data_IF_948616244410
#
_entry.id   IF_948616244410
#
_cell.length_a   1.000
_cell.length_b   1.000
_cell.length_c   1.000
_cell.angle_alpha   90.00
_cell.angle_beta   90.00
_cell.angle_gamma   90.00
#
_symmetry.space_group_name_H-M   'P 1'
#
loop_
_entity.id
_entity.type
_entity.pdbx_description
1 polymer ?
#
# COMPACT_ATOMS: atom_id res chain seq x y z
N UNK A 1 -12.33 15.78 -34.36
CA UNK A 1 -11.61 14.68 -34.08
C UNK A 1 -9.63 14.89 -33.63
N UNK A 2 -10.26 15.22 -32.42
CA UNK A 2 -8.77 15.13 -32.00
C UNK A 2 -8.11 13.87 -31.37
N UNK A 3 -7.07 13.16 -31.92
CA UNK A 3 -6.62 11.70 -31.48
C UNK A 3 -6.05 11.79 -29.89
N UNK A 4 -6.75 10.74 -28.88
CA UNK A 4 -6.26 10.27 -27.78
C UNK A 4 -5.39 9.80 -28.27
N UNK A 5 -3.70 10.10 -27.40
CA UNK A 5 -2.86 9.35 -27.23
C UNK A 5 -3.25 8.47 -25.95
N UNK A 6 -3.49 7.17 -26.16
CA UNK A 6 -3.54 6.41 -25.72
C UNK A 6 -2.00 6.10 -24.42
N UNK A 7 -1.99 6.22 -23.11
CA UNK A 7 -1.11 5.51 -22.40
C UNK A 7 -0.46 4.55 -23.32
N UNK A 8 0.64 4.76 -23.67
CA UNK A 8 1.31 3.82 -24.75
C UNK A 8 2.80 2.84 -23.80
N UNK A 9 2.81 3.18 -22.32
CA UNK A 9 3.79 2.86 -20.84
C UNK A 9 3.41 1.71 -20.50
N UNK A 10 3.19 0.19 -20.83
CA UNK A 10 2.70 -0.90 -19.94
C UNK A 10 3.27 -0.94 -18.38
N UNK A 11 4.41 0.12 -18.34
CA UNK A 11 5.32 -0.14 -17.21
C UNK A 11 4.77 1.13 -15.95
N UNK A 12 3.76 2.29 -16.63
CA UNK A 12 3.18 3.01 -16.03
C UNK A 12 1.93 2.67 -15.45
N UNK A 13 1.37 1.71 -15.25
CA UNK A 13 -0.08 1.39 -14.71
C UNK A 13 -0.12 -0.03 -14.71
N UNK A 14 0.82 -0.12 -13.07
CA UNK A 14 0.71 -1.54 -12.06
C UNK A 14 0.19 -1.61 -11.51
N UNK A 15 -0.56 -0.63 -10.83
CA UNK A 15 -1.51 -0.83 -9.77
C UNK A 15 -2.38 0.34 -9.76
N UNK A 16 -4.16 0.40 -11.07
CA UNK A 16 -4.82 1.19 -10.11
C UNK A 16 -5.36 0.74 -9.36
N UNK A 17 -6.11 1.20 -8.60
CA UNK A 17 -6.86 0.91 -7.20
C UNK A 17 -7.99 0.93 -7.40
N UNK A 18 -9.09 0.15 -7.17
CA UNK A 18 -10.73 -0.10 -7.64
C UNK A 18 -10.76 1.36 -6.89
N UNK A 19 -11.98 2.03 -7.38
CA UNK A 19 -12.80 3.35 -7.14
C UNK A 19 -12.76 3.63 -5.90
N UNK A 20 -13.08 2.91 -4.91
CA UNK A 20 -13.68 2.65 -3.26
C UNK A 20 -12.02 3.17 -2.63
N UNK A 21 -10.92 2.50 -3.02
CA UNK A 21 -9.66 1.97 -2.30
C UNK A 21 -9.54 3.69 -3.04
N UNK A 22 -9.28 4.29 -4.24
CA UNK A 22 -8.46 5.12 -4.47
C UNK A 22 -9.45 6.61 -4.01
N UNK A 23 -10.60 6.36 -4.05
CA UNK A 23 -10.92 7.58 -3.17
C UNK A 23 -10.36 7.81 -1.67
N UNK A 24 -10.51 6.59 -0.99
CA UNK A 24 -10.20 6.67 0.41
C UNK A 24 -8.76 7.32 0.63
N UNK A 25 -7.62 6.80 -0.13
CA UNK A 25 -6.12 6.75 -0.59
C UNK A 25 -6.23 8.24 -1.19
N UNK A 26 -6.91 9.14 -1.72
CA UNK A 26 -6.96 10.22 -2.05
C UNK A 26 -6.99 11.30 -1.11
N UNK A 27 -8.21 10.78 -0.51
CA UNK A 27 -8.74 11.91 0.83
C UNK A 27 -8.18 11.67 1.77
N UNK A 28 -6.97 10.71 2.07
CA UNK A 28 -6.21 10.85 2.96
C UNK A 28 -4.58 11.39 2.50
N UNK A 29 -4.83 11.26 0.98
CA UNK A 29 -3.49 12.44 0.68
C UNK A 29 -3.36 13.57 0.51
N UNK A 30 -4.57 14.06 0.35
CA UNK A 30 -4.95 15.42 0.66
C UNK A 30 -4.97 15.70 2.01
N UNK A 31 -5.05 15.59 3.26
CA UNK A 31 -4.68 15.73 4.47
C UNK A 31 -3.18 16.08 4.52
N UNK A 32 -2.05 15.62 3.84
CA UNK A 32 -1.26 15.08 3.92
C UNK A 32 -0.17 17.11 3.24
N UNK A 33 0.77 17.52 4.08
CA UNK A 33 1.62 18.71 3.93
C UNK A 33 1.93 18.77 2.13
N UNK A 34 2.31 17.49 1.44
CA UNK A 34 2.61 17.52 0.39
C UNK A 34 0.99 18.20 -0.29
N UNK A 35 0.35 17.95 0.05
CA UNK A 35 -1.12 18.24 -0.62
C UNK A 35 -0.94 20.09 -0.04
N UNK A 36 -1.28 20.64 1.09
CA UNK A 36 -1.48 21.67 1.43
C UNK A 36 -0.63 22.82 1.05
N UNK A 37 0.80 22.32 0.30
CA UNK A 37 1.52 23.18 -0.34
C UNK A 37 0.92 23.07 -1.76
N UNK A 38 -0.03 22.43 -2.36
CA UNK A 38 -0.29 22.59 -3.45
C UNK A 38 -2.37 23.16 -3.58
N UNK A 39 -2.49 22.98 -2.77
CA UNK A 39 -3.74 23.26 -2.73
C UNK A 39 -4.68 24.60 -3.23
N UNK A 40 -3.73 25.53 -3.36
CA UNK A 40 -4.28 26.73 -4.00
C UNK A 40 -4.15 26.99 -5.25
N UNK A 41 -3.57 25.85 -5.88
CA UNK A 41 -2.97 25.74 -7.57
C UNK A 41 -4.54 25.47 -8.32
N UNK A 42 -5.59 25.87 -7.83
CA UNK A 42 -6.74 25.15 -8.76
C UNK A 42 -6.97 23.93 -9.82
N UNK A 43 -6.68 23.25 -8.72
CA UNK A 43 -6.38 21.83 -9.46
C UNK A 43 -7.57 20.89 -9.65
N UNK A 44 -7.70 20.07 -10.01
CA UNK A 44 -9.34 19.06 -10.13
C UNK A 44 -8.36 17.62 -10.06
N UNK A 45 -8.85 16.52 -9.58
CA UNK A 45 -8.72 14.98 -9.65
C UNK A 45 -9.63 14.30 -10.65
N UNK A 46 -8.83 13.96 -12.33
CA UNK A 46 -9.51 12.95 -12.72
C UNK A 46 -9.12 11.84 -12.34
N UNK A 47 -10.51 11.52 -12.01
CA UNK A 47 -10.56 9.74 -11.35
C UNK A 47 -10.47 8.92 -12.57
N UNK A 48 -10.48 8.95 -13.78
CA UNK A 48 -10.44 8.38 -14.78
C UNK A 48 -9.02 7.98 -15.05
N UNK A 49 -8.17 9.06 -15.03
CA UNK A 49 -6.51 8.89 -15.15
C UNK A 49 -5.84 8.64 -14.05
N UNK A 50 -6.63 8.66 -13.12
CA UNK A 50 -6.01 9.30 -10.87
C UNK A 50 -4.97 9.79 -11.11
N UNK A 51 -5.13 11.14 -11.55
CA UNK A 51 -4.03 12.28 -11.62
C UNK A 51 -4.80 13.26 -11.42
N UNK A 52 -4.03 14.59 -10.73
CA UNK A 52 -4.54 16.04 -10.72
C UNK A 52 -4.07 16.38 -12.20
N UNK A 53 -5.07 17.73 -12.39
CA UNK A 53 -4.76 18.44 -13.53
C UNK A 53 -5.95 20.07 -13.30
N UNK A 54 -4.54 20.86 -13.92
CA UNK A 54 -5.49 21.96 -14.10
C UNK A 54 -5.59 22.76 -15.29
N UNK A 55 -6.94 23.48 -15.61
CA UNK A 55 -7.17 24.31 -17.05
C UNK A 55 -6.34 25.10 -17.09
N UNK A 56 -5.82 26.11 -15.84
CA UNK A 56 -4.81 27.25 -16.15
C UNK A 56 -3.16 26.76 -16.00
N UNK A 57 -2.89 27.08 -17.28
CA UNK A 57 -1.80 26.46 -18.17
C UNK A 57 -0.34 27.12 -16.98
N UNK A 58 -0.55 28.31 -16.12
CA UNK A 58 0.55 28.80 -15.12
C UNK A 58 0.60 27.66 -14.16
N UNK A 59 -0.24 26.78 -13.92
CA UNK A 59 -0.09 25.79 -12.67
C UNK A 59 0.51 24.18 -13.50
N UNK A 60 0.85 24.27 -14.87
CA UNK A 60 1.46 23.24 -15.49
C UNK A 60 2.40 22.48 -14.52
N UNK A 61 3.54 23.24 -14.34
CA UNK A 61 4.39 23.03 -12.81
C UNK A 61 4.29 22.27 -12.11
N UNK A 62 3.07 22.92 -11.17
CA UNK A 62 2.63 22.89 -10.20
C UNK A 62 1.52 21.07 -10.06
N UNK A 63 1.22 21.23 -11.12
CA UNK A 63 0.25 19.66 -11.66
C UNK A 63 1.16 18.47 -11.32
N UNK A 64 2.56 19.01 -11.98
CA UNK A 64 3.55 17.79 -12.36
C UNK A 64 4.06 17.55 -10.96
N UNK A 65 4.24 18.37 -9.97
CA UNK A 65 5.12 18.35 -8.48
C UNK A 65 3.83 17.31 -7.92
N UNK A 66 2.49 17.91 -7.88
CA UNK A 66 1.09 17.17 -7.09
C UNK A 66 1.33 15.31 -7.39
N UNK A 67 1.45 15.15 -8.93
CA UNK A 67 1.20 14.21 -9.55
C UNK A 67 2.30 13.29 -9.15
N UNK A 68 4.07 14.21 -8.92
CA UNK A 68 4.69 13.19 -8.43
C UNK A 68 4.44 12.76 -6.81
N UNK A 69 3.97 13.67 -6.16
CA UNK A 69 3.97 13.41 -4.55
C UNK A 69 2.83 11.79 -4.44
N UNK A 70 1.88 12.26 -5.39
CA UNK A 70 0.51 11.58 -5.24
C UNK A 70 1.28 9.76 -6.09
N UNK A 71 1.94 9.91 -6.45
CA UNK A 71 2.45 8.43 -7.32
C UNK A 71 2.90 8.00 -6.06
N UNK A 72 4.54 8.36 -5.51
CA UNK A 72 5.16 8.23 -3.65
C UNK A 72 4.32 8.20 -3.17
N UNK A 73 3.23 8.67 -2.64
CA UNK A 73 2.33 8.19 -2.06
C UNK A 73 1.13 7.03 -1.80
N UNK A 74 1.29 6.75 -3.74
CA UNK A 74 0.41 5.38 -3.53
C UNK A 74 1.55 4.17 -3.30
N UNK A 75 2.73 4.48 -3.64
CA UNK A 75 3.62 3.32 -3.81
C UNK A 75 4.23 3.35 -2.19
N UNK A 76 4.52 4.28 -1.47
CA UNK A 76 4.25 4.14 0.10
C UNK A 76 3.08 2.68 0.42
N UNK A 77 1.95 3.64 -0.05
CA UNK A 77 0.98 2.99 0.74
C UNK A 77 0.61 1.69 0.29
N UNK A 78 1.08 1.05 -0.41
CA UNK A 78 1.06 -0.24 -0.85
C UNK A 78 2.30 -1.49 -0.20
N UNK A 79 3.42 -0.57 0.04
CA UNK A 79 4.31 -1.10 0.68
C UNK A 79 3.30 -1.24 2.56
N UNK A 80 3.09 -0.07 2.62
CA UNK A 80 2.66 -0.53 4.26
C UNK A 80 1.71 -1.45 4.01
N UNK A 81 0.74 -1.52 3.38
CA UNK A 81 -0.57 -2.61 2.48
C UNK A 81 0.16 -3.85 2.90
N UNK A 82 1.40 -4.30 2.32
CA UNK A 82 2.38 -5.51 2.18
C UNK A 82 2.81 -5.60 3.73
N UNK A 83 2.93 -4.78 4.49
CA UNK A 83 3.57 -5.51 5.55
C UNK A 83 2.61 -5.16 6.47
N UNK A 84 1.66 -4.35 6.47
CA UNK A 84 0.45 -4.97 7.74
C UNK A 84 0.11 -6.25 7.01
N UNK A 85 -0.03 -7.46 6.04
CA UNK A 85 -0.58 -8.23 5.65
C UNK A 85 0.50 -9.14 7.06
N UNK A 86 2.04 -8.88 6.60
CA UNK A 86 3.02 -9.99 7.20
C UNK A 86 2.61 -9.62 8.81
N UNK A 87 2.45 -8.39 9.37
CA UNK A 87 2.20 -8.67 10.51
C UNK A 87 0.66 -9.27 10.58
N UNK A 88 0.00 -9.33 10.24
CA UNK A 88 -1.43 -10.07 10.66
C UNK A 88 -0.92 -11.69 10.39
N UNK A 89 -0.32 -12.26 9.46
CA UNK A 89 -0.26 -13.29 9.37
C UNK A 89 0.98 -13.60 10.57
N UNK A 90 2.07 -12.92 11.18
CA UNK A 90 2.91 -13.35 12.27
C UNK A 90 1.54 -13.15 13.47
N UNK A 91 0.92 -12.11 13.62
CA UNK A 91 0.05 -12.52 14.94
C UNK A 91 -0.63 -13.57 14.87
N UNK A 92 -1.78 -14.23 13.78
CA UNK A 92 -1.74 -16.05 13.28
C UNK A 92 -1.09 -16.93 14.08
N UNK A 93 0.09 -16.86 13.17
CA UNK A 93 0.99 -17.67 14.04
C UNK A 93 1.54 -17.66 15.08
N UNK A 94 1.45 -16.77 15.75
CA UNK A 94 1.88 -16.63 16.88
C UNK A 94 0.43 -17.09 18.29
N UNK A 95 -1.03 -16.51 17.34
CA UNK A 95 -1.72 -17.10 18.48
C UNK A 95 -2.13 -18.94 18.20
N UNK A 96 -1.88 -19.38 17.09
CA UNK A 96 -1.70 -20.75 16.76
C UNK A 96 -0.91 -21.54 17.64
N UNK A 97 0.41 -20.80 17.50
CA UNK A 97 1.34 -21.44 18.61
C UNK A 97 0.57 -21.42 20.30
N UNK A 98 0.53 -20.47 20.66
CA UNK A 98 -0.37 -20.13 21.66
C UNK A 98 -1.35 -21.05 22.18
N UNK A 99 -2.20 -21.28 21.13
CA UNK A 99 -3.51 -22.29 21.07
C UNK A 99 -2.76 -23.52 21.50
N UNK A 100 -2.39 -24.20 20.56
CA UNK A 100 -1.30 -25.86 20.87
C UNK A 100 -0.82 -25.94 21.88
N UNK A 101 -0.03 -24.33 22.70
CA UNK A 101 1.01 -25.27 23.48
C UNK A 101 -0.53 -25.34 24.94
N UNK A 102 -1.30 -24.63 24.53
CA UNK A 102 -2.21 -24.84 25.93
C UNK A 102 -3.06 -25.66 26.03
N UNK A 103 -3.62 -26.45 24.29
CA UNK A 103 -4.04 -27.59 24.33
C UNK A 103 -3.11 -28.82 24.58
N UNK A 104 -2.04 -29.08 24.66
CA UNK A 104 -1.24 -29.86 24.48
C UNK A 104 -0.46 -30.55 25.92
N UNK A 105 -0.51 -29.35 27.04
CA UNK A 105 0.12 -29.96 28.25
C UNK A 105 1.65 -30.41 28.32
N UNK A 106 2.43 -30.15 27.22
CA UNK A 106 3.46 -30.76 26.98
C UNK A 106 4.94 -30.93 27.51
N UNK A 107 5.06 -32.09 27.80
CA UNK A 107 6.78 -32.04 27.79
C UNK A 107 7.95 -30.88 27.03
N UNK A 108 8.56 -31.01 27.98
CA UNK A 108 9.78 -30.08 27.82
C UNK A 108 10.06 -30.31 25.98
N UNK A 109 10.78 -31.55 25.96
CA UNK A 109 10.77 -31.55 24.51
C UNK A 109 9.91 -31.73 23.43
N UNK A 110 8.59 -31.94 24.01
CA UNK A 110 7.80 -31.74 22.73
C UNK A 110 7.47 -30.49 22.10
N UNK A 111 7.52 -29.91 23.70
CA UNK A 111 7.66 -27.78 22.95
C UNK A 111 9.05 -27.44 21.96
N UNK A 112 10.50 -28.10 22.57
CA UNK A 112 11.18 -28.02 21.38
C UNK A 112 10.80 -27.92 20.12
N UNK A 113 10.61 -29.19 19.69
CA UNK A 113 9.73 -29.28 18.39
C UNK A 113 9.04 -28.22 17.73
N UNK A 114 8.09 -27.85 18.33
CA UNK A 114 6.75 -26.89 17.86
C UNK A 114 8.13 -25.37 17.81
N UNK A 115 8.55 -25.19 18.64
CA UNK A 115 9.30 -24.09 18.68
C UNK A 115 10.03 -24.11 17.42
N UNK A 116 10.94 -25.26 16.78
CA UNK A 116 11.62 -25.54 15.75
C UNK A 116 10.80 -24.98 14.61
N UNK A 117 9.76 -25.32 14.67
CA UNK A 117 8.65 -25.18 13.09
C UNK A 117 8.16 -24.49 13.44
N UNK A 118 7.63 -23.00 14.79
CA UNK A 118 7.37 -21.82 14.51
C UNK A 118 8.49 -20.99 14.54
N UNK A 119 9.84 -21.12 14.77
CA UNK A 119 11.01 -20.35 14.32
C UNK A 119 11.02 -19.97 12.95
N UNK A 120 11.22 -21.43 11.93
CA UNK A 120 10.83 -21.61 10.45
C UNK A 120 9.46 -20.79 9.86
N UNK A 121 8.75 -20.54 10.62
CA UNK A 121 7.27 -20.29 9.54
C UNK A 121 7.04 -19.00 9.92
N UNK A 122 8.23 -18.47 10.85
CA UNK A 122 7.86 -17.27 11.73
C UNK A 122 8.87 -16.43 10.54
N UNK A 123 10.17 -16.71 10.24
CA UNK A 123 11.11 -16.53 9.35
C UNK A 123 10.67 -16.25 8.02
N UNK A 124 10.26 -17.16 7.11
CA UNK A 124 9.07 -17.36 6.33
C UNK A 124 8.15 -15.89 6.13
N UNK A 125 7.37 -15.98 7.12
CA UNK A 125 6.54 -14.72 7.49
C UNK A 125 6.90 -13.68 7.05
N UNK A 126 7.94 -13.13 8.05
CA UNK A 126 8.93 -12.22 8.03
C UNK A 126 9.39 -11.43 6.83
N UNK A 127 9.85 -12.56 5.99
CA UNK A 127 10.39 -12.57 4.66
C UNK A 127 9.28 -12.02 3.58
N UNK A 128 8.08 -12.87 4.15
CA UNK A 128 6.63 -12.65 3.00
C UNK A 128 7.24 -13.73 2.17
N UNK A 129 8.23 -14.84 2.43
CA UNK A 129 8.05 -16.08 1.41
C UNK A 129 7.09 -16.93 1.91
N UNK A 130 5.98 -16.51 1.98
CA UNK A 130 4.69 -17.82 2.13
C UNK A 130 4.03 -18.46 1.25
#
# INVERSE_FOLDING_TARGET
>A
MNQITKCNDERMCARCFTGDKCEVMRSEFEKTKAYELCKSWQMDFDEELQTYYSINPMFHSDVTVINSAWRMYQERQTEVDELQKRVDLVKQLIQAYKDEEKELELKEWEQSTIYGRFAIELEQALKGET
#
